data_IF_757145571620
#
_entry.id   IF_757145571620
#
_cell.length_a   1.000
_cell.length_b   1.000
_cell.length_c   1.000
_cell.angle_alpha   90.00
_cell.angle_beta   90.00
_cell.angle_gamma   90.00
#
_symmetry.space_group_name_H-M   'P 1'
#
loop_
_entity.id
_entity.type
_entity.pdbx_description
1 polymer ?
#
# COMPACT_ATOMS: atom_id res chain seq x y z
N UNK A 1 -19.41 -57.16 12.43
CA UNK A 1 -19.67 -56.05 11.13
C UNK A 1 -20.77 -54.76 12.01
N UNK A 2 -20.38 -53.88 11.51
CA UNK A 2 -21.57 -52.98 12.24
C UNK A 2 -22.45 -51.85 10.48
N UNK A 3 -23.45 -51.91 11.35
CA UNK A 3 -24.64 -51.27 10.11
C UNK A 3 -24.07 -49.72 9.73
N UNK A 4 -24.28 -49.21 8.75
CA UNK A 4 -24.36 -48.04 8.64
C UNK A 4 -25.07 -47.05 9.58
N UNK A 5 -26.22 -47.49 10.33
CA UNK A 5 -26.85 -46.92 10.66
C UNK A 5 -25.66 -46.71 12.31
N UNK A 6 -25.62 -47.97 12.90
CA UNK A 6 -24.94 -48.02 13.84
C UNK A 6 -23.27 -47.65 13.65
N UNK A 7 -22.93 -47.67 12.85
CA UNK A 7 -21.69 -46.80 12.17
C UNK A 7 -21.69 -45.01 13.04
N UNK A 8 -22.59 -44.38 12.58
CA UNK A 8 -22.86 -43.28 12.50
C UNK A 8 -23.27 -42.70 14.45
N UNK A 9 -23.75 -43.77 14.94
CA UNK A 9 -23.85 -43.15 16.56
C UNK A 9 -22.82 -43.40 17.36
N UNK A 10 -21.58 -44.47 16.56
CA UNK A 10 -20.68 -44.58 17.49
C UNK A 10 -19.42 -43.07 17.46
N UNK A 11 -19.10 -42.27 15.51
CA UNK A 11 -18.87 -41.50 15.27
C UNK A 11 -19.54 -40.16 14.58
N UNK A 12 -19.74 -39.15 14.87
CA UNK A 12 -20.22 -38.04 14.26
C UNK A 12 -18.91 -37.01 13.98
N UNK A 13 -18.94 -36.46 12.47
CA UNK A 13 -17.93 -35.78 12.14
C UNK A 13 -18.44 -34.27 13.21
N UNK A 14 -17.66 -33.37 13.01
CA UNK A 14 -17.95 -32.14 13.58
C UNK A 14 -18.42 -31.62 12.74
N UNK A 15 -19.95 -30.94 12.98
CA UNK A 15 -20.28 -30.02 12.19
C UNK A 15 -20.19 -28.59 12.44
N UNK A 16 -20.44 -27.55 12.11
CA UNK A 16 -20.50 -26.78 12.39
C UNK A 16 -21.87 -25.78 13.42
N UNK A 17 -22.92 -26.52 13.55
CA UNK A 17 -23.29 -26.58 14.23
C UNK A 17 -23.67 -27.27 15.58
N UNK A 18 -22.90 -28.09 15.65
CA UNK A 18 -22.72 -29.04 17.31
C UNK A 18 -21.53 -28.50 17.80
N UNK A 19 -21.90 -27.64 18.85
CA UNK A 19 -21.69 -26.78 20.09
C UNK A 19 -20.48 -28.42 21.13
N UNK A 20 -19.17 -28.49 20.48
CA UNK A 20 -18.06 -29.05 21.25
C UNK A 20 -17.58 -28.45 22.11
N UNK A 21 -17.23 -28.64 23.35
CA UNK A 21 -16.62 -27.34 24.39
C UNK A 21 -15.20 -27.61 24.26
N UNK A 22 -14.52 -28.42 23.42
CA UNK A 22 -13.01 -28.23 22.85
C UNK A 22 -12.23 -28.22 21.42
N UNK A 23 -13.81 -27.38 20.72
CA UNK A 23 -13.13 -27.48 19.52
C UNK A 23 -12.81 -25.94 19.31
N UNK A 24 -11.80 -25.32 19.36
CA UNK A 24 -11.62 -23.71 18.80
C UNK A 24 -12.24 -23.72 17.02
N UNK A 25 -13.60 -23.63 17.24
CA UNK A 25 -14.14 -23.27 15.79
C UNK A 25 -13.08 -22.12 14.75
N UNK A 26 -12.67 -22.07 13.84
CA UNK A 26 -12.18 -20.95 13.29
C UNK A 26 -13.30 -19.87 12.98
N UNK A 27 -13.30 -18.68 13.57
CA UNK A 27 -14.58 -17.81 12.87
C UNK A 27 -14.01 -17.14 12.07
N UNK A 28 -13.12 -17.22 11.50
CA UNK A 28 -12.41 -16.82 9.77
C UNK A 28 -12.95 -17.64 8.68
N UNK A 29 -13.99 -17.08 8.03
CA UNK A 29 -14.38 -17.99 6.97
C UNK A 29 -12.92 -17.43 5.96
N UNK A 30 -11.98 -18.41 5.48
CA UNK A 30 -11.52 -17.99 4.47
C UNK A 30 -11.96 -17.75 3.17
N UNK A 31 -11.73 -16.85 2.44
CA UNK A 31 -12.66 -16.21 1.55
C UNK A 31 -11.88 -16.95 0.37
N UNK A 32 -12.44 -17.01 -0.79
CA UNK A 32 -11.91 -17.71 -1.98
C UNK A 32 -11.28 -16.54 -2.58
N UNK A 33 -10.16 -16.27 -3.29
CA UNK A 33 -9.73 -14.91 -3.65
C UNK A 33 -10.36 -14.92 -4.94
N UNK A 34 -10.91 -13.67 -5.41
CA UNK A 34 -11.24 -13.55 -7.09
C UNK A 34 -10.44 -14.90 -8.05
N UNK A 35 -11.07 -15.24 -8.98
CA UNK A 35 -10.27 -16.24 -10.14
C UNK A 35 -9.93 -15.27 -10.95
N UNK A 36 -10.03 -13.85 -11.13
CA UNK A 36 -9.17 -12.90 -11.56
C UNK A 36 -8.08 -12.20 -11.29
N UNK A 37 -7.40 -13.00 -10.20
CA UNK A 37 -6.39 -11.93 -9.12
C UNK A 37 -5.12 -12.13 -10.39
N UNK A 38 -4.61 -10.32 -10.65
CA UNK A 38 -3.83 -10.28 -11.42
C UNK A 38 -2.27 -11.12 -11.50
N UNK A 39 -1.50 -11.59 -12.10
CA UNK A 39 0.10 -12.19 -11.88
C UNK A 39 0.85 -10.94 -11.95
N UNK A 40 1.06 -9.84 -12.21
CA UNK A 40 1.55 -8.76 -12.35
C UNK A 40 1.24 -7.37 -11.93
N UNK A 41 2.15 -6.58 -11.54
CA UNK A 41 1.59 -5.52 -10.91
C UNK A 41 2.54 -5.13 -9.51
N UNK A 42 2.64 -4.18 -8.56
CA UNK A 42 2.71 -4.06 -7.39
C UNK A 42 2.35 -4.68 -6.16
N UNK A 43 3.24 -5.43 -5.67
CA UNK A 43 2.31 -6.51 -4.94
C UNK A 43 2.35 -6.08 -3.60
N UNK A 44 0.93 -6.27 -3.10
CA UNK A 44 -0.10 -5.86 -1.45
C UNK A 44 -0.28 -7.00 -0.90
N UNK A 45 -0.12 -8.04 -0.80
CA UNK A 45 0.24 -9.29 0.17
C UNK A 45 0.06 -10.26 -0.72
N UNK A 46 -0.38 -11.24 0.20
CA UNK A 46 -0.69 -12.59 -0.21
C UNK A 46 -1.85 -12.82 0.76
N UNK A 47 -2.38 -14.20 0.26
CA UNK A 47 -4.04 -14.86 0.11
C UNK A 47 -3.22 -15.83 0.63
N UNK A 48 -4.16 -16.99 1.29
CA UNK A 48 -4.26 -18.37 1.69
C UNK A 48 -5.59 -18.86 1.61
N UNK A 49 -5.78 -20.02 0.70
CA UNK A 49 -7.19 -20.53 0.93
C UNK A 49 -6.79 -21.86 0.47
N UNK A 50 -7.36 -22.49 0.93
CA UNK A 50 -7.18 -24.24 0.97
C UNK A 50 -5.81 -24.85 0.62
N UNK A 51 -5.19 -24.15 1.24
CA UNK A 51 -3.85 -24.68 1.41
C UNK A 51 -2.64 -24.60 0.31
N UNK A 52 -3.35 -23.51 -0.17
CA UNK A 52 -2.81 -22.90 -2.13
C UNK A 52 -2.31 -21.28 -1.46
N UNK A 53 -1.07 -20.70 -1.43
CA UNK A 53 -0.66 -19.47 -0.82
C UNK A 53 -0.78 -18.91 -2.71
N UNK A 54 -1.10 -17.61 -2.49
CA UNK A 54 -1.12 -17.14 -4.05
C UNK A 54 -1.27 -15.16 -3.18
N UNK A 55 0.20 -14.67 -4.23
CA UNK A 55 0.40 -13.22 -4.26
C UNK A 55 -0.70 -12.41 -4.56
N UNK A 56 -1.07 -11.26 -4.52
CA UNK A 56 -2.01 -10.42 -4.79
C UNK A 56 -1.09 -9.04 -5.19
N UNK A 57 -1.56 -8.66 -6.16
CA UNK A 57 -1.20 -7.70 -6.82
C UNK A 57 -2.20 -6.48 -7.33
N UNK A 58 -1.82 -5.29 -7.53
CA UNK A 58 -2.87 -3.78 -8.11
C UNK A 58 -1.50 -3.79 -8.64
N UNK A 59 -2.47 -4.24 -10.57
CA UNK A 59 -2.01 -3.45 -11.63
C UNK A 59 -1.84 -1.87 -11.89
N UNK A 60 -1.08 -1.55 -12.76
CA UNK A 60 -0.51 -0.16 -12.86
C UNK A 60 -1.69 0.51 -13.21
N UNK A 61 -2.67 -0.16 -14.23
CA UNK A 61 -3.72 0.18 -15.03
C UNK A 61 -4.42 0.79 -13.36
N UNK A 62 -4.81 -0.18 -12.72
CA UNK A 62 -5.92 0.55 -11.54
C UNK A 62 -5.43 1.29 -10.70
N UNK A 63 -3.64 1.50 -10.59
CA UNK A 63 -2.95 2.70 -9.33
C UNK A 63 -3.25 3.68 -10.16
N UNK A 64 -3.12 3.56 -11.55
CA UNK A 64 -3.41 5.15 -11.94
C UNK A 64 -5.04 5.88 -11.47
N UNK A 65 -5.91 4.92 -10.90
CA UNK A 65 -7.20 5.63 -10.40
C UNK A 65 -7.28 5.88 -8.96
N UNK A 66 -5.90 6.20 -8.50
CA UNK A 66 -5.39 5.87 -7.00
C UNK A 66 -5.97 5.23 -6.07
N UNK A 67 -5.78 5.42 -4.70
CA UNK A 67 -5.22 4.28 -3.90
C UNK A 67 -5.76 4.79 -2.90
N UNK A 68 -6.60 4.65 -1.91
CA UNK A 68 -6.86 5.33 -0.99
C UNK A 68 -6.87 3.96 0.56
N UNK A 69 -6.02 4.03 0.87
CA UNK A 69 -5.24 2.78 2.41
C UNK A 69 -6.21 3.30 4.11
N UNK A 70 -7.13 2.61 4.24
CA UNK A 70 -7.27 2.85 5.62
C UNK A 70 -7.25 1.91 6.47
N UNK A 71 -6.76 2.25 7.98
CA UNK A 71 -6.79 1.40 8.99
C UNK A 71 -6.31 2.51 10.18
N UNK A 72 -6.76 1.86 11.45
CA UNK A 72 -6.17 2.23 12.67
C UNK A 72 -4.46 2.31 12.61
N UNK A 73 -3.61 3.12 13.82
CA UNK A 73 -2.55 2.97 13.97
C UNK A 73 -1.57 1.66 14.19
N UNK A 74 -0.85 1.06 14.19
CA UNK A 74 -0.57 -0.13 13.92
C UNK A 74 -0.52 -1.56 12.65
N UNK A 75 -1.67 -1.10 11.76
CA UNK A 75 -2.29 -1.88 10.83
C UNK A 75 -1.34 -2.21 9.98
N UNK A 76 -0.47 -1.79 9.63
CA UNK A 76 0.67 -1.75 8.53
C UNK A 76 0.38 -0.70 7.16
N UNK A 77 -0.17 0.64 7.47
CA UNK A 77 -0.20 1.23 6.44
C UNK A 77 0.99 1.90 5.49
N UNK A 78 1.38 2.28 6.98
CA UNK A 78 3.21 2.80 6.08
C UNK A 78 3.98 1.77 5.82
N UNK A 79 4.08 0.61 6.30
CA UNK A 79 4.55 -0.48 6.00
C UNK A 79 4.16 -1.16 4.08
N UNK A 80 3.00 -1.00 4.07
CA UNK A 80 2.31 -1.34 2.73
C UNK A 80 3.05 0.09 1.74
N UNK A 81 2.82 1.42 1.99
CA UNK A 81 3.52 2.35 1.33
C UNK A 81 4.97 2.49 1.06
N UNK A 82 5.50 2.33 2.08
CA UNK A 82 7.31 1.58 2.25
C UNK A 82 7.48 0.45 0.74
N UNK A 83 6.92 -0.48 1.09
CA UNK A 83 7.01 -1.41 0.18
C UNK A 83 6.24 -0.98 -1.46
N UNK A 84 5.28 -0.05 -1.38
CA UNK A 84 5.20 0.07 -2.77
C UNK A 84 6.01 0.96 -3.52
N UNK A 85 6.42 2.13 -2.68
CA UNK A 85 7.22 2.93 -2.78
C UNK A 85 8.55 2.51 -3.42
N UNK A 86 9.18 1.66 -2.48
CA UNK A 86 10.39 0.71 -2.73
C UNK A 86 10.55 0.13 -3.64
N UNK A 87 9.43 -0.86 -3.99
CA UNK A 87 9.44 -1.80 -5.27
C UNK A 87 9.44 -0.54 -6.30
N UNK A 88 8.74 0.65 -6.58
CA UNK A 88 8.79 1.24 -7.75
C UNK A 88 10.32 2.06 -8.08
N UNK A 89 10.69 2.54 -6.99
CA UNK A 89 12.21 3.23 -7.04
C UNK A 89 13.17 1.86 -7.41
N UNK A 90 13.47 0.85 -7.06
CA UNK A 90 13.95 -0.37 -7.64
C UNK A 90 13.55 -0.37 -9.32
N UNK A 91 12.03 -0.08 -9.52
CA UNK A 91 11.67 -0.54 -10.89
C UNK A 91 12.17 1.02 -11.89
N UNK A 92 13.46 1.57 -11.48
CA UNK A 92 13.44 3.30 -11.82
C UNK A 92 12.43 4.07 -12.14
N UNK A 93 11.11 4.24 -11.07
CA UNK A 93 10.71 5.07 -11.58
C UNK A 93 10.34 6.07 -10.39
N UNK A 94 10.13 7.29 -10.81
CA UNK A 94 9.97 8.56 -9.87
C UNK A 94 8.69 8.60 -8.79
N UNK A 95 9.11 8.79 -7.31
CA UNK A 95 8.13 8.98 -6.54
C UNK A 95 8.18 10.42 -5.45
N UNK A 96 7.46 10.66 -5.38
CA UNK A 96 7.43 11.76 -4.64
C UNK A 96 6.50 11.39 -3.42
N UNK A 97 6.82 12.23 -2.25
CA UNK A 97 6.50 11.72 -0.69
C UNK A 97 6.16 13.06 -0.01
N UNK A 98 4.87 12.89 0.79
CA UNK A 98 5.12 14.31 1.45
C UNK A 98 4.44 13.58 2.89
N UNK A 99 4.88 13.62 3.78
CA UNK A 99 4.71 12.72 5.32
C UNK A 99 5.27 14.06 6.01
N UNK A 100 3.87 14.50 7.39
CA UNK A 100 4.47 15.79 8.20
C UNK A 100 4.68 15.39 9.41
N UNK A 101 5.30 14.20 9.60
CA UNK A 101 5.72 13.04 10.57
C UNK A 101 7.43 12.67 10.12
N UNK A 102 7.67 12.52 9.06
CA UNK A 102 9.21 12.38 8.84
C UNK A 102 9.62 10.59 8.83
N UNK A 103 8.79 10.32 9.72
CA UNK A 103 8.81 8.87 10.04
C UNK A 103 8.85 7.82 8.63
N UNK A 104 8.25 8.01 7.18
CA UNK A 104 7.89 7.34 6.26
C UNK A 104 9.28 7.72 5.54
N UNK A 105 9.58 8.81 5.46
CA UNK A 105 10.33 9.31 4.57
C UNK A 105 11.97 8.48 5.28
N UNK A 106 12.52 8.45 6.92
CA UNK A 106 13.38 8.53 7.12
C UNK A 106 13.56 7.05 6.46
N UNK A 107 12.48 6.21 6.72
CA UNK A 107 12.06 4.86 6.33
C UNK A 107 13.19 4.71 4.99
N UNK A 108 12.25 5.27 3.98
CA UNK A 108 12.36 5.48 2.55
C UNK A 108 13.74 5.33 2.33
N UNK A 109 14.22 6.63 3.15
CA UNK A 109 15.97 6.95 2.50
C UNK A 109 17.05 5.73 3.07
N UNK A 110 16.76 5.11 4.24
CA UNK A 110 17.58 4.07 4.30
C UNK A 110 17.42 2.94 3.06
N UNK A 111 16.29 2.34 2.56
CA UNK A 111 16.39 1.73 1.85
C UNK A 111 16.17 1.99 0.56
N UNK A 112 16.91 3.03 -0.38
CA UNK A 112 17.18 4.06 -1.60
C UNK A 112 18.64 3.02 -1.97
N UNK A 113 18.28 2.26 -3.11
CA UNK A 113 19.75 1.71 -3.55
C UNK A 113 20.73 2.71 -3.52
N UNK A 114 21.99 3.00 -3.45
CA UNK A 114 23.13 3.68 -3.23
C UNK A 114 23.07 4.66 -4.38
N UNK A 115 23.10 3.62 -5.88
CA UNK A 115 23.28 3.83 -7.14
C UNK A 115 22.40 5.00 -7.17
N UNK A 116 21.36 5.39 -6.70
CA UNK A 116 20.34 6.45 -6.80
C UNK A 116 20.39 7.72 -5.96
N UNK A 117 20.92 7.53 -5.09
CA UNK A 117 21.22 8.62 -4.15
C UNK A 117 21.64 9.96 -4.60
N UNK A 118 21.98 10.28 -5.63
CA UNK A 118 22.62 11.62 -5.69
C UNK A 118 21.15 11.97 -6.67
N UNK A 119 20.12 11.27 -7.14
CA UNK A 119 18.68 11.61 -7.61
C UNK A 119 17.90 11.87 -6.37
N UNK A 120 18.11 12.08 -4.92
CA UNK A 120 17.13 12.21 -3.87
C UNK A 120 17.15 13.59 -3.16
N UNK A 121 15.89 14.13 -3.70
CA UNK A 121 15.95 15.60 -3.17
C UNK A 121 14.95 15.07 -1.58
N UNK A 122 15.56 15.81 -0.44
CA UNK A 122 15.03 15.80 0.95
C UNK A 122 14.48 17.06 1.14
N UNK A 123 13.24 17.56 1.09
CA UNK A 123 12.76 19.45 0.97
C UNK A 123 11.94 19.12 2.96
N UNK A 124 12.72 19.60 3.73
CA UNK A 124 12.35 19.95 4.76
C UNK A 124 12.32 21.24 5.55
N UNK A 125 11.10 22.19 5.75
CA UNK A 125 10.95 23.03 5.49
C UNK A 125 11.44 23.70 7.19
N UNK A 126 11.88 23.21 8.00
CA UNK A 126 12.46 23.10 9.30
C UNK A 126 14.35 23.43 9.27
N UNK A 127 14.63 22.66 8.11
CA UNK A 127 15.98 22.21 8.16
C UNK A 127 16.71 23.41 7.76
N UNK A 128 17.70 24.41 9.03
CA UNK A 128 17.96 25.90 8.41
C UNK A 128 19.66 25.79 7.97
N UNK A 129 20.05 24.49 8.38
CA UNK A 129 21.37 24.03 7.44
C UNK A 129 21.67 24.00 6.24
N UNK A 130 20.36 23.29 5.60
CA UNK A 130 20.18 22.92 4.17
C UNK A 130 18.71 23.30 3.46
N UNK A 131 18.30 24.46 3.73
CA UNK A 131 17.47 25.29 3.22
C UNK A 131 17.18 25.10 1.84
N UNK A 132 15.60 24.45 0.97
CA UNK A 132 15.26 24.40 -0.43
C UNK A 132 14.77 25.55 -0.74
N UNK A 133 15.44 26.34 -1.68
CA UNK A 133 14.14 27.58 -2.40
C UNK A 133 13.34 27.17 -2.88
N UNK A 134 12.00 27.24 -3.03
CA UNK A 134 10.77 26.99 -3.64
C UNK A 134 10.45 28.41 -4.10
N UNK A 135 10.75 29.09 -5.76
CA UNK A 135 10.18 30.27 -5.76
C UNK A 135 8.79 30.00 -6.65
N UNK A 136 7.84 30.08 -5.85
CA UNK A 136 6.49 29.95 -6.37
C UNK A 136 5.96 30.68 -7.73
N UNK A 137 6.67 32.10 -8.00
CA UNK A 137 6.26 32.83 -9.28
C UNK A 137 7.28 32.52 -10.46
N UNK A 138 8.19 31.68 -10.25
CA UNK A 138 8.83 31.02 -11.46
C UNK A 138 8.45 30.66 -12.52
N UNK A 139 8.69 31.04 -13.38
CA UNK A 139 7.86 30.25 -14.57
C UNK A 139 8.57 30.78 -16.30
N UNK A 140 8.64 30.29 -17.06
CA UNK A 140 9.20 30.32 -18.47
C UNK A 140 8.79 31.42 -18.88
N UNK A 141 10.19 32.28 -19.51
CA UNK A 141 10.13 33.65 -20.35
C UNK A 141 9.12 33.55 -21.82
N UNK A 142 9.52 32.55 -22.24
CA UNK A 142 9.08 32.02 -23.31
C UNK A 142 7.17 31.61 -23.26
N UNK A 143 7.21 31.33 -22.42
CA UNK A 143 5.75 30.72 -22.03
C UNK A 143 5.02 31.88 -20.93
N UNK A 144 5.64 33.10 -21.79
CA UNK A 144 3.94 34.50 -20.59
C UNK A 144 3.18 33.84 -20.27
N UNK A 145 2.05 33.37 -21.19
CA UNK A 145 0.88 32.58 -20.29
C UNK A 145 1.11 31.77 -18.64
N UNK A 146 1.93 31.42 -18.50
CA UNK A 146 1.89 30.93 -17.66
C UNK A 146 2.13 31.68 -16.40
N UNK A 147 2.21 33.10 -16.52
CA UNK A 147 2.28 34.10 -15.17
C UNK A 147 1.20 34.38 -14.58
N UNK A 148 0.02 34.16 -15.88
CA UNK A 148 -1.53 34.45 -15.62
C UNK A 148 -1.76 33.20 -14.66
N UNK A 149 -1.67 32.20 -15.16
CA UNK A 149 -1.69 30.75 -14.38
C UNK A 149 -1.47 30.81 -13.24
N UNK A 150 -0.16 31.45 -13.13
CA UNK A 150 0.53 30.98 -11.25
C UNK A 150 -0.07 32.40 -10.47
N UNK A 151 -0.69 33.02 -10.70
CA UNK A 151 -0.88 34.02 -10.08
C UNK A 151 -1.95 33.57 -9.65
N UNK A 152 -3.31 33.12 -10.40
CA UNK A 152 -4.20 32.72 -10.10
C UNK A 152 -4.37 31.57 -9.40
N UNK A 153 -3.17 30.68 -9.37
CA UNK A 153 -3.23 29.63 -8.21
C UNK A 153 -2.69 30.42 -7.50
N UNK A 154 -1.97 30.89 -7.18
CA UNK A 154 -1.12 31.35 -5.71
C UNK A 154 -1.94 32.12 -4.94
N UNK A 155 -3.52 32.71 -5.52
CA UNK A 155 -4.76 33.25 -5.20
C UNK A 155 -5.69 31.92 -5.14
N UNK A 156 -5.86 30.98 -5.44
CA UNK A 156 -6.71 30.19 -5.04
C UNK A 156 -6.39 29.11 -3.60
N UNK A 157 -4.65 29.71 -3.74
CA UNK A 157 -4.40 28.91 -2.29
C UNK A 157 -5.09 29.26 -1.03
N UNK A 158 -5.09 30.74 -1.35
CA UNK A 158 -5.90 31.65 -0.12
C UNK A 158 -7.05 31.80 0.12
N UNK A 159 -8.11 32.03 -0.70
CA UNK A 159 -9.12 31.82 -1.05
C UNK A 159 -10.43 30.61 -1.01
#
# INVERSE_FOLDING_TARGET
ILSTEELTSVFHLPASSTAIPKIKWLKSKEAAPPANLPTKGILIGETFFRNEQKSVYITEDDRRRHIYIVGQTGTGKSTLMTNMVVNDIRQNKGVAIIDPHGDLIETILGLIPGKRMDEVIVFDPSDRLRPLGINMLEYDFNRPEEKTFIVNEMQSIFN
#
